data_IF_171558384429
#
_entry.id   IF_171558384429
#
_cell.length_a   1.000
_cell.length_b   1.000
_cell.length_c   1.000
_cell.angle_alpha   90.00
_cell.angle_beta   90.00
_cell.angle_gamma   90.00
#
_symmetry.space_group_name_H-M   'P 1'
#
loop_
_entity.id
_entity.type
_entity.pdbx_description
1 polymer ?
#
# COMPACT_ATOMS: atom_id res chain seq x y z
N UNK A 1 -9.00 -7.38 3.11
CA UNK A 1 -8.30 -6.42 1.35
C UNK A 1 -7.25 -6.74 0.97
N UNK A 2 -6.02 -6.86 2.03
CA UNK A 2 -4.68 -7.69 1.31
C UNK A 2 -4.75 -8.70 -0.30
N UNK A 3 -5.51 -10.06 0.76
CA UNK A 3 -5.69 -11.04 0.52
C UNK A 3 -6.66 -10.96 -1.19
N UNK A 4 -7.74 -10.27 -0.92
CA UNK A 4 -8.56 -9.97 -2.18
C UNK A 4 -7.61 -9.19 -2.69
N UNK A 5 -6.62 -8.50 -2.87
CA UNK A 5 -5.94 -7.53 -3.92
C UNK A 5 -4.71 -8.63 -4.56
N UNK A 6 -4.47 -9.08 -4.15
CA UNK A 6 -3.30 -10.51 -4.12
C UNK A 6 -4.27 -11.52 -5.16
N UNK A 7 -5.79 -11.92 -4.92
CA UNK A 7 -6.31 -12.90 -5.62
C UNK A 7 -6.75 -11.75 -7.10
N UNK A 8 -7.02 -10.48 -6.95
CA UNK A 8 -6.90 -9.61 -8.46
C UNK A 8 -6.17 -9.81 -8.87
N UNK A 9 -4.21 -9.55 -8.67
CA UNK A 9 -3.50 -9.70 -9.34
C UNK A 9 -3.18 -11.13 -10.12
N UNK A 10 -3.48 -12.33 -9.15
CA UNK A 10 -3.42 -13.55 -9.67
C UNK A 10 -4.15 -13.26 -11.04
N UNK A 11 -5.60 -12.91 -10.37
CA UNK A 11 -6.24 -13.21 -11.98
C UNK A 11 -6.16 -12.36 -12.95
N UNK A 12 -5.67 -11.23 -12.66
CA UNK A 12 -5.07 -10.33 -13.96
C UNK A 12 -3.86 -11.14 -14.92
N UNK A 13 -2.98 -11.61 -14.11
CA UNK A 13 -1.82 -12.55 -14.26
C UNK A 13 -2.64 -13.89 -15.08
N UNK A 14 -3.46 -14.71 -14.66
CA UNK A 14 -3.77 -15.71 -15.27
C UNK A 14 -4.57 -15.55 -16.79
N UNK A 15 -5.80 -14.11 -16.88
CA UNK A 15 -5.66 -13.73 -17.82
C UNK A 15 -4.93 -13.42 -18.92
N UNK A 16 -3.92 -12.76 -18.27
CA UNK A 16 -2.83 -12.77 -19.25
C UNK A 16 -2.10 -13.74 -19.99
N UNK A 17 -1.89 -14.79 -18.98
CA UNK A 17 -1.16 -16.50 -19.74
C UNK A 17 -2.14 -16.68 -20.05
N UNK A 18 -3.76 -16.58 -20.30
CA UNK A 18 -4.36 -17.43 -21.46
C UNK A 18 -4.58 -16.34 -22.47
N UNK A 19 -4.60 -15.04 -22.25
CA UNK A 19 -4.38 -14.48 -24.10
C UNK A 19 -2.46 -14.52 -24.19
N UNK A 20 -1.67 -14.88 -23.67
CA UNK A 20 -0.32 -14.93 -24.56
C UNK A 20 -0.42 -16.48 -25.04
N UNK A 21 -0.50 -17.00 -24.14
CA UNK A 21 -1.16 -19.00 -24.74
C UNK A 21 -1.86 -18.69 -25.77
N UNK A 22 -3.47 -17.86 -26.02
CA UNK A 22 -3.96 -17.88 -27.06
C UNK A 22 -3.44 -17.44 -28.31
N UNK A 23 -2.57 -16.53 -28.38
CA UNK A 23 -1.76 -15.96 -29.06
C UNK A 23 -0.70 -16.71 -29.74
N UNK A 24 0.01 -16.81 -28.92
CA UNK A 24 0.93 -17.52 -29.61
C UNK A 24 1.00 -18.73 -30.18
N UNK A 25 0.14 -19.88 -29.56
CA UNK A 25 -0.41 -21.29 -29.64
C UNK A 25 -1.03 -21.45 -31.42
N UNK A 26 -1.41 -19.89 -31.71
CA UNK A 26 -1.33 -20.58 -33.54
C UNK A 26 -2.63 -21.39 -33.79
N UNK A 27 -4.07 -21.26 -32.98
CA UNK A 27 -4.91 -22.25 -33.14
C UNK A 27 -4.94 -22.57 -34.57
N UNK A 28 -4.48 -24.31 -34.49
CA UNK A 28 -4.84 -24.83 -36.07
C UNK A 28 -6.11 -25.22 -36.84
N UNK A 29 -6.76 -25.45 -35.54
CA UNK A 29 -8.32 -25.47 -35.78
C UNK A 29 -8.61 -23.62 -36.25
N UNK A 30 -8.45 -22.58 -35.85
CA UNK A 30 -9.08 -21.59 -36.39
C UNK A 30 -8.61 -21.23 -38.10
N UNK A 31 -10.08 -21.41 -38.25
CA UNK A 31 -10.39 -20.85 -39.66
C UNK A 31 -11.05 -19.43 -40.05
N UNK A 32 -10.14 -18.43 -40.23
CA UNK A 32 -8.45 -18.59 -41.17
C UNK A 32 -7.58 -18.76 -39.90
N UNK A 33 -6.20 -19.48 -40.35
CA UNK A 33 -5.14 -19.86 -39.40
C UNK A 33 -4.49 -18.88 -38.75
N UNK A 34 -4.63 -17.85 -37.04
CA UNK A 34 -4.36 -17.14 -36.72
C UNK A 34 -2.79 -16.60 -36.90
N UNK A 35 -2.04 -16.16 -37.80
CA UNK A 35 -0.72 -15.54 -37.96
C UNK A 35 -0.25 -14.97 -36.40
N UNK A 36 0.61 -14.94 -36.17
CA UNK A 36 0.83 -13.98 -35.13
C UNK A 36 1.36 -12.82 -36.16
N UNK A 37 0.37 -11.86 -35.20
CA UNK A 37 0.64 -10.32 -35.50
C UNK A 37 2.07 -9.69 -35.47
N UNK A 38 2.88 -9.48 -36.43
CA UNK A 38 4.35 -8.88 -36.52
C UNK A 38 3.88 -7.08 -36.15
N UNK A 39 4.39 -6.47 -35.74
CA UNK A 39 4.37 -5.54 -35.37
C UNK A 39 5.94 -5.09 -35.90
N UNK A 40 6.07 -4.01 -36.39
CA UNK A 40 8.14 -3.51 -36.80
C UNK A 40 7.94 -2.04 -36.50
N UNK A 41 8.88 -2.36 -35.31
CA UNK A 41 8.81 -1.53 -34.43
C UNK A 41 10.55 -0.78 -35.04
N UNK A 42 10.83 0.80 -34.88
CA UNK A 42 11.54 1.30 -35.24
C UNK A 42 12.18 1.91 -34.18
N UNK A 43 13.12 1.27 -33.17
CA UNK A 43 13.97 1.60 -32.19
C UNK A 43 15.58 1.23 -32.57
N UNK A 44 16.21 1.94 -33.44
CA UNK A 44 17.45 2.09 -33.81
C UNK A 44 17.75 0.63 -34.74
N UNK A 45 16.91 0.35 -35.55
CA UNK A 45 16.82 -0.23 -36.69
C UNK A 45 15.27 -0.79 -37.19
N UNK A 46 14.90 -1.88 -37.85
CA UNK A 46 13.76 -2.61 -38.47
C UNK A 46 13.60 -3.74 -37.10
N UNK A 47 13.14 -3.69 -36.29
CA UNK A 47 13.07 -4.56 -35.33
C UNK A 47 11.36 -5.63 -35.52
N UNK A 48 11.46 -6.59 -36.43
CA UNK A 48 10.29 -7.19 -35.99
C UNK A 48 9.62 -7.84 -34.93
N UNK A 49 8.78 -7.66 -33.93
CA UNK A 49 8.81 -8.25 -32.79
C UNK A 49 7.37 -8.81 -32.74
N UNK A 50 6.87 -9.85 -32.15
CA UNK A 50 5.64 -10.58 -32.23
C UNK A 50 4.68 -9.47 -31.44
N UNK A 51 3.62 -8.85 -31.49
CA UNK A 51 3.15 -7.59 -30.59
C UNK A 51 2.68 -8.54 -29.07
N UNK A 52 2.45 -9.84 -29.05
CA UNK A 52 2.69 -10.79 -27.65
C UNK A 52 3.82 -10.31 -26.96
N UNK A 53 5.21 -10.51 -27.65
CA UNK A 53 6.04 -9.72 -26.83
C UNK A 53 6.30 -8.24 -26.41
N UNK A 54 5.96 -7.60 -27.16
CA UNK A 54 5.74 -6.33 -26.81
C UNK A 54 4.30 -5.82 -25.76
N UNK A 55 3.45 -6.64 -25.45
CA UNK A 55 2.00 -6.71 -24.72
C UNK A 55 2.95 -7.09 -23.27
N UNK A 56 3.90 -8.29 -23.12
CA UNK A 56 4.47 -8.74 -22.43
C UNK A 56 5.20 -8.19 -21.99
N UNK A 57 6.18 -7.70 -22.41
CA UNK A 57 7.57 -6.77 -21.84
C UNK A 57 6.42 -5.09 -20.59
N UNK A 58 5.38 -4.92 -21.71
CA UNK A 58 4.41 -4.10 -21.04
C UNK A 58 3.83 -4.18 -20.13
N UNK A 59 3.00 -5.07 -19.44
CA UNK A 59 2.76 -6.29 -18.26
C UNK A 59 3.69 -5.60 -17.71
N UNK A 60 4.93 -6.84 -17.63
CA UNK A 60 5.92 -6.65 -16.67
C UNK A 60 6.72 -5.21 -16.39
N UNK A 61 6.87 -4.66 -17.35
CA UNK A 61 6.73 -3.05 -16.63
C UNK A 61 5.77 -2.69 -15.76
N UNK A 62 4.72 -2.59 -16.04
CA UNK A 62 3.13 -2.37 -15.36
C UNK A 62 2.83 -3.27 -14.06
N UNK A 63 2.89 -4.36 -13.55
CA UNK A 63 3.35 -4.99 -12.65
C UNK A 63 4.62 -5.01 -11.69
N UNK A 64 5.90 -4.58 -12.14
CA UNK A 64 6.80 -4.30 -11.50
C UNK A 64 6.63 -2.73 -10.42
N UNK A 65 6.11 -1.74 -11.80
CA UNK A 65 5.77 -0.87 -10.95
C UNK A 65 4.69 -0.69 -9.81
N UNK A 66 3.52 -1.08 -10.33
CA UNK A 66 2.92 -1.70 -9.14
C UNK A 66 3.22 -2.30 -7.67
N UNK A 67 3.85 -3.49 -8.01
CA UNK A 67 4.40 -3.58 -6.93
C UNK A 67 5.23 -2.79 -5.97
N UNK A 68 6.20 -1.79 -6.92
CA UNK A 68 7.11 -0.85 -6.06
C UNK A 68 5.82 0.13 -4.85
N UNK A 69 4.38 0.35 -5.97
CA UNK A 69 3.98 1.32 -5.19
C UNK A 69 3.26 0.63 -4.00
N UNK A 70 2.99 -0.63 -4.32
CA UNK A 70 2.37 -1.40 -3.33
C UNK A 70 3.36 -1.65 -1.79
N UNK A 71 4.58 -1.63 -1.90
CA UNK A 71 5.61 -1.55 -0.93
C UNK A 71 5.46 -0.19 -0.46
N UNK A 72 5.59 0.82 -1.05
CA UNK A 72 5.72 2.00 -0.57
C UNK A 72 4.83 2.32 0.27
N UNK A 73 2.95 2.16 -0.12
CA UNK A 73 2.23 2.61 0.23
C UNK A 73 1.90 1.51 2.40
N UNK A 74 2.28 0.55 2.23
CA UNK A 74 2.68 -0.03 3.03
C UNK A 74 3.34 0.16 3.95
N UNK A 75 4.39 0.59 3.31
CA UNK A 75 5.70 1.44 4.52
C UNK A 75 4.95 2.95 5.16
N UNK A 76 4.20 3.39 4.79
CA UNK A 76 3.72 4.96 4.30
C UNK A 76 2.31 4.56 5.93
N UNK A 77 1.76 3.77 5.57
CA UNK A 77 0.42 2.84 6.26
C UNK A 77 1.11 2.80 7.90
N UNK A 78 2.12 1.67 7.88
CA UNK A 78 3.04 1.98 9.40
C UNK A 78 3.12 2.72 9.66
N UNK A 79 3.84 3.77 8.77
CA UNK A 79 4.09 5.09 9.31
C UNK A 79 3.65 5.95 10.05
N UNK A 80 2.52 6.22 9.31
CA UNK A 80 0.70 6.70 9.81
C UNK A 80 0.34 6.05 10.86
N UNK A 81 0.37 4.56 11.38
CA UNK A 81 -0.36 3.94 12.52
C UNK A 81 0.71 4.27 13.71
N UNK A 82 1.87 4.76 13.66
CA UNK A 82 2.82 4.70 14.65
C UNK A 82 2.54 6.00 15.10
N UNK A 83 2.38 7.04 14.26
CA UNK A 83 1.91 8.30 14.43
C UNK A 83 0.16 8.74 15.13
N UNK A 84 -0.10 7.72 15.14
CA UNK A 84 -1.21 8.17 15.17
C UNK A 84 -1.42 7.41 16.49
N UNK A 85 -0.97 6.39 17.16
CA UNK A 85 -0.59 5.82 18.29
C UNK A 85 -0.15 6.47 19.07
N UNK A 86 1.10 7.31 18.82
CA UNK A 86 1.85 8.77 19.64
C UNK A 86 0.84 9.49 20.09
N UNK A 87 0.33 9.77 18.86
CA UNK A 87 -1.13 10.88 19.33
C UNK A 87 -1.88 10.74 20.36
N UNK A 88 -2.92 9.31 20.18
CA UNK A 88 -3.60 8.78 21.34
C UNK A 88 -3.13 9.02 22.50
N UNK A 89 -1.51 8.76 22.52
CA UNK A 89 -1.06 8.17 24.25
C UNK A 89 -1.04 9.98 24.69
N UNK A 90 -0.62 11.15 23.64
CA UNK A 90 -0.51 12.29 24.23
C UNK A 90 -1.59 12.65 24.61
N UNK A 91 -2.61 12.68 23.98
CA UNK A 91 -4.14 13.07 24.21
C UNK A 91 -4.72 12.42 25.41
N UNK A 92 -4.43 11.09 25.34
CA UNK A 92 -4.59 10.12 26.83
C UNK A 92 -3.90 10.68 28.09
N UNK A 93 -2.75 11.29 27.94
CA UNK A 93 -2.32 11.92 29.09
C UNK A 93 -2.56 13.36 29.20
N UNK A 94 -2.94 14.35 28.61
CA UNK A 94 -3.33 15.34 28.30
C UNK A 94 -4.70 14.62 29.31
N UNK A 95 -5.89 14.44 29.19
CA UNK A 95 -6.89 13.92 29.85
C UNK A 95 -6.42 13.57 31.15
N UNK A 96 -5.51 12.86 31.57
CA UNK A 96 -5.10 12.26 32.93
C UNK A 96 -4.78 13.34 33.63
N UNK A 97 -3.91 14.54 32.88
CA UNK A 97 -3.17 15.63 34.02
C UNK A 97 -4.53 16.61 34.04
N UNK A 98 -5.15 17.04 33.01
CA UNK A 98 -6.40 17.65 33.68
C UNK A 98 -7.43 16.95 34.60
N UNK A 99 -7.49 15.61 34.77
CA UNK A 99 -8.09 14.84 35.72
C UNK A 99 -7.43 15.07 37.48
N UNK A 100 -6.02 14.32 37.27
CA UNK A 100 -5.31 15.15 38.33
C UNK A 100 -4.99 16.38 38.71
N UNK A 101 -5.50 17.56 38.03
CA UNK A 101 -5.15 18.78 38.93
C UNK A 101 -6.58 18.83 39.33
N UNK A 102 -7.56 18.49 39.93
CA UNK A 102 -7.93 18.70 40.65
C UNK A 102 -7.70 18.46 42.19
N UNK A 103 -6.86 17.30 42.48
CA UNK A 103 -5.97 16.71 43.72
C UNK A 103 -5.18 17.62 43.92
N UNK A 104 -4.49 18.37 42.73
CA UNK A 104 -2.97 19.02 43.70
C UNK A 104 -3.95 20.28 43.78
N UNK A 105 -5.25 20.73 43.43
CA UNK A 105 -5.07 21.98 44.08
C UNK A 105 -5.80 21.64 45.26
N UNK A 106 -6.59 20.33 45.82
CA UNK A 106 -6.67 20.03 46.82
C UNK A 106 -5.44 19.54 48.18
N UNK A 107 -4.73 19.42 47.90
CA UNK A 107 -3.27 19.12 48.27
C UNK A 107 -2.62 19.92 48.71
N UNK A 108 -2.77 21.36 47.95
CA UNK A 108 -2.22 22.62 48.21
C UNK A 108 -2.88 23.05 49.29
N UNK A 109 -4.08 23.38 49.59
CA UNK A 109 -4.56 24.11 50.23
C UNK A 109 -4.54 23.37 51.96
N UNK A 110 -4.61 21.69 51.73
CA UNK A 110 -4.36 21.10 52.93
C UNK A 110 -2.89 21.63 53.63
N UNK A 111 -1.85 21.68 52.84
CA UNK A 111 -0.70 21.84 52.96
C UNK A 111 -0.17 23.22 53.79
N UNK A 112 -1.65 24.24 53.23
CA UNK A 112 -1.21 25.72 53.55
C UNK A 112 -2.03 25.51 54.85
N UNK A 113 -2.95 24.65 55.08
CA UNK A 113 -3.75 24.55 56.43
C UNK A 113 -3.21 24.41 57.37
N UNK A 114 -2.05 23.27 57.42
CA UNK A 114 -1.51 22.81 58.38
C UNK A 114 -0.10 23.49 58.33
N UNK A 115 0.26 24.78 57.66
CA UNK A 115 1.33 24.83 58.13
C UNK A 115 1.17 26.20 58.72
N UNK A 116 -0.17 26.49 58.80
CA UNK A 116 -0.82 27.81 59.43
C UNK A 116 -1.44 27.48 61.41
N UNK A 117 -1.82 26.35 60.90
CA UNK A 117 -2.12 25.29 62.48
C UNK A 117 -1.03 24.71 63.63
N UNK A 118 0.16 24.75 62.45
CA UNK A 118 1.98 23.96 63.30
C UNK A 118 2.49 25.56 63.78
N UNK A 119 2.73 26.80 63.65
CA UNK A 119 2.52 28.00 64.02
C UNK A 119 1.91 29.01 64.92
N UNK A 120 1.51 28.19 65.39
CA UNK A 120 -0.07 28.81 66.39
C UNK A 120 0.95 27.80 67.79
#
# INVERSE_FOLDING_TARGET
MRILLWILVLLAAAVMIVIFAGFNSGNPLANPPVAPLIVNVKFFGDLKIPIVLLGLISFGIGAATFLLITIIEEVALRSRIHRLKKNIESMRKEINALRNLPLAAEILTKDIEKKEEGEK
#
